data_IF_593244602995
#
_entry.id   IF_593244602995
#
_cell.length_a   1.000
_cell.length_b   1.000
_cell.length_c   1.000
_cell.angle_alpha   90.00
_cell.angle_beta   90.00
_cell.angle_gamma   90.00
#
_symmetry.space_group_name_H-M   'P 1'
#
loop_
_entity.id
_entity.type
_entity.pdbx_description
1 polymer ?
#
# COMPACT_ATOMS: atom_id res chain seq x y z
N UNK A 1 -32.07 -18.24 33.46
CA UNK A 1 -31.41 -16.89 32.68
C UNK A 1 -29.83 -17.63 32.44
N UNK A 2 -29.93 -17.71 30.64
CA UNK A 2 -27.99 -17.78 30.71
C UNK A 2 -27.39 -16.36 29.74
N UNK A 3 -26.58 -15.96 30.32
CA UNK A 3 -26.30 -15.10 29.54
C UNK A 3 -25.41 -15.08 28.55
N UNK A 4 -26.30 -14.44 27.07
CA UNK A 4 -26.06 -14.50 25.87
C UNK A 4 -24.60 -13.37 25.84
N UNK A 5 -23.54 -14.89 26.29
CA UNK A 5 -21.88 -13.98 25.95
C UNK A 5 -22.18 -14.02 24.49
N UNK A 6 -22.36 -12.44 23.44
CA UNK A 6 -21.64 -12.32 22.79
C UNK A 6 -20.82 -12.19 22.56
N UNK A 7 -20.10 -12.78 22.37
CA UNK A 7 -18.06 -12.86 22.26
C UNK A 7 -17.98 -11.93 21.13
N UNK A 8 -18.56 -10.33 21.25
CA UNK A 8 -17.69 -9.98 20.35
C UNK A 8 -16.11 -9.72 20.30
N UNK A 9 -15.34 -10.82 19.79
CA UNK A 9 -14.06 -10.68 20.26
C UNK A 9 -13.62 -9.17 19.79
N UNK A 10 -12.70 -8.61 20.56
CA UNK A 10 -12.30 -6.93 20.51
C UNK A 10 -12.23 -6.79 19.24
N UNK A 11 -12.21 -6.12 17.99
CA UNK A 11 -11.98 -5.94 16.48
C UNK A 11 -10.95 -5.29 16.86
N UNK A 12 -9.60 -5.67 16.39
CA UNK A 12 -8.23 -4.94 16.01
C UNK A 12 -8.43 -3.33 15.82
N UNK A 13 -8.02 -2.37 16.61
CA UNK A 13 -8.38 -1.34 15.57
C UNK A 13 -6.85 -1.42 14.94
N UNK A 14 -7.52 -1.16 13.35
CA UNK A 14 -6.47 -0.85 12.16
C UNK A 14 -6.06 0.53 12.18
N UNK A 15 -4.53 0.89 12.47
CA UNK A 15 -3.76 1.98 11.97
C UNK A 15 -2.67 1.89 11.29
N UNK A 16 -3.18 2.32 9.71
CA UNK A 16 -2.67 2.59 8.35
C UNK A 16 -1.58 3.48 8.94
N UNK A 17 -0.10 2.93 7.97
CA UNK A 17 0.81 4.17 8.11
C UNK A 17 1.08 3.89 6.29
N UNK A 18 1.04 5.54 5.97
CA UNK A 18 0.95 6.14 5.07
C UNK A 18 2.13 7.13 4.66
N UNK A 19 2.38 6.78 3.52
CA UNK A 19 4.01 8.25 3.35
C UNK A 19 3.12 9.68 3.57
N UNK A 20 2.03 10.14 2.86
CA UNK A 20 1.62 11.78 3.11
C UNK A 20 2.59 12.06 2.07
N UNK A 21 1.89 13.36 2.17
CA UNK A 21 2.46 14.23 1.69
C UNK A 21 3.20 15.93 2.28
N UNK A 22 3.96 16.90 1.52
CA UNK A 22 4.17 17.75 2.86
C UNK A 22 3.41 18.13 3.62
N UNK A 23 4.20 18.14 4.92
CA UNK A 23 2.93 18.75 6.13
C UNK A 23 1.76 17.65 6.64
N UNK A 24 2.07 16.32 6.18
CA UNK A 24 1.10 14.99 6.43
C UNK A 24 0.20 15.10 6.16
N UNK A 25 0.21 15.70 4.65
CA UNK A 25 -1.62 15.72 3.62
C UNK A 25 -1.76 13.99 3.33
N UNK A 26 -2.94 13.90 3.48
CA UNK A 26 -2.95 12.14 3.27
C UNK A 26 -3.74 12.57 1.79
N UNK A 27 -3.70 11.76 1.02
CA UNK A 27 -4.32 11.93 -0.69
C UNK A 27 -5.90 11.41 -0.35
N UNK A 28 -6.94 11.73 -1.10
CA UNK A 28 -8.24 11.69 -0.88
C UNK A 28 -8.77 9.97 -1.26
N UNK A 29 -7.73 9.40 -1.81
CA UNK A 29 -8.43 8.21 -2.26
C UNK A 29 -8.24 7.40 -1.18
N UNK A 30 -6.89 7.45 -0.10
CA UNK A 30 -6.82 6.80 1.42
C UNK A 30 -7.78 7.24 2.12
N UNK A 31 -8.22 8.66 2.15
CA UNK A 31 -9.28 8.85 2.98
C UNK A 31 -10.59 7.72 2.35
N UNK A 32 -10.57 7.44 1.46
CA UNK A 32 -11.70 7.09 1.25
C UNK A 32 -11.49 5.26 1.10
N UNK A 33 -10.42 4.89 1.46
CA UNK A 33 -10.53 3.33 1.60
C UNK A 33 -10.67 3.21 3.48
N UNK A 34 -9.84 4.43 4.08
CA UNK A 34 -9.99 4.61 5.68
C UNK A 34 -11.56 4.69 5.55
N UNK A 35 -12.95 5.36 5.11
CA UNK A 35 -14.14 5.47 5.38
C UNK A 35 -14.53 3.96 4.53
N UNK A 36 -14.34 3.05 3.60
CA UNK A 36 -14.66 1.83 3.37
C UNK A 36 -14.57 0.95 4.64
N UNK A 37 -13.31 1.02 5.04
CA UNK A 37 -12.78 0.37 5.78
C UNK A 37 -13.81 0.43 6.97
N UNK A 38 -13.96 1.95 7.61
CA UNK A 38 -14.63 1.86 8.55
C UNK A 38 -16.22 2.01 8.67
N UNK A 39 -17.14 1.45 7.53
CA UNK A 39 -18.47 1.05 7.12
C UNK A 39 -18.41 -0.51 7.02
N UNK A 40 -17.08 -1.37 6.38
CA UNK A 40 -16.62 -2.50 6.94
C UNK A 40 -17.03 -3.14 7.86
N UNK A 41 -18.24 -3.68 8.70
CA UNK A 41 -18.40 -4.45 9.72
C UNK A 41 -18.04 -2.99 10.86
N UNK A 42 -18.31 -1.82 10.66
CA UNK A 42 -18.01 -0.92 11.96
C UNK A 42 -16.75 -0.83 12.42
N UNK A 43 -15.62 -1.42 11.08
CA UNK A 43 -14.23 -1.93 12.08
C UNK A 43 -13.61 0.13 12.41
N UNK A 44 -12.95 -0.13 13.62
CA UNK A 44 -12.32 1.01 14.64
C UNK A 44 -10.67 0.76 13.36
N UNK A 45 -10.97 2.39 12.63
CA UNK A 45 -9.82 2.44 11.66
C UNK A 45 -9.34 4.12 11.61
N UNK A 46 -7.27 4.20 11.75
CA UNK A 46 -6.80 5.23 11.79
C UNK A 46 -6.09 5.14 10.92
N UNK A 47 -5.81 6.58 10.38
CA UNK A 47 -4.44 6.40 9.19
C UNK A 47 -3.47 7.51 9.88
N UNK A 48 -2.09 7.20 9.48
CA UNK A 48 -1.35 8.27 9.94
C UNK A 48 0.03 8.33 8.87
N UNK A 49 0.06 9.75 8.39
CA UNK A 49 1.55 10.07 7.67
C UNK A 49 2.85 10.45 8.28
N UNK A 50 3.72 9.64 7.74
CA UNK A 50 4.57 9.42 7.86
C UNK A 50 6.00 10.68 8.03
N UNK A 51 5.10 11.64 7.05
CA UNK A 51 5.58 13.16 6.68
C UNK A 51 5.27 13.86 7.68
N UNK A 52 3.53 14.02 8.70
CA UNK A 52 3.46 15.02 10.04
C UNK A 52 4.98 14.84 10.75
N UNK A 53 5.11 16.14 11.01
CA UNK A 53 6.15 16.62 11.94
C UNK A 53 5.40 16.31 13.25
N UNK A 54 4.19 16.44 13.16
CA UNK A 54 3.65 15.95 14.57
C UNK A 54 1.86 15.57 14.53
N UNK A 55 2.34 14.22 14.32
CA UNK A 55 1.08 13.27 14.49
C UNK A 55 0.09 12.92 15.59
N UNK A 56 -1.02 13.75 14.89
CA UNK A 56 -2.13 13.56 15.96
C UNK A 56 -1.96 11.77 16.80
N UNK A 57 -1.72 12.45 18.43
CA UNK A 57 -2.61 11.29 19.33
C UNK A 57 -3.45 10.63 18.66
N UNK A 58 -3.26 9.37 17.96
CA UNK A 58 -4.57 8.67 18.15
C UNK A 58 -5.32 7.86 19.43
N UNK A 59 -6.74 8.60 19.91
CA UNK A 59 -7.07 7.35 21.13
C UNK A 59 -7.40 6.29 20.97
N UNK A 60 -6.58 5.41 20.83
CA UNK A 60 -7.15 3.83 20.56
C UNK A 60 -7.95 3.37 21.87
N UNK A 61 -7.40 3.94 23.11
CA UNK A 61 -8.23 3.47 24.05
C UNK A 61 -7.17 2.11 24.84
N UNK A 62 -8.10 0.97 25.47
CA UNK A 62 -7.36 -0.35 25.82
C UNK A 62 -7.51 -1.53 24.37
N UNK A 63 -7.82 -0.79 22.96
CA UNK A 63 -7.99 -1.84 21.87
C UNK A 63 -6.46 -2.40 21.98
N UNK A 64 -6.73 -3.62 21.04
CA UNK A 64 -5.35 -4.03 20.35
C UNK A 64 -5.59 -3.29 18.79
N UNK A 65 -3.98 -3.15 18.48
CA UNK A 65 -3.75 -2.42 17.20
C UNK A 65 -3.39 -3.43 15.89
N UNK A 66 -3.60 -3.15 15.04
CA UNK A 66 -3.10 -4.07 14.19
C UNK A 66 -2.43 -3.23 13.41
N UNK A 67 -1.03 -2.49 13.21
CA UNK A 67 -0.21 -1.62 12.53
C UNK A 67 0.12 -2.16 11.20
N UNK A 68 -0.76 -1.52 10.19
CA UNK A 68 -0.25 -1.74 8.71
C UNK A 68 0.40 -0.94 7.73
N UNK A 69 1.46 -0.91 7.21
CA UNK A 69 2.08 -0.08 6.65
C UNK A 69 1.90 -0.26 5.14
N UNK A 70 0.75 0.73 4.51
CA UNK A 70 1.15 0.90 3.56
C UNK A 70 1.62 1.71 1.96
N UNK A 71 2.73 0.91 2.31
CA UNK A 71 4.19 1.04 1.79
C UNK A 71 4.00 -0.20 0.44
N UNK A 72 4.37 0.47 -0.73
CA UNK A 72 4.78 -0.85 -1.83
C UNK A 72 5.88 -1.08 -1.88
N UNK A 73 7.09 -0.42 -1.90
CA UNK A 73 8.75 -0.74 -1.46
C UNK A 73 9.27 -0.65 -0.40
N UNK A 74 10.13 -1.95 -0.25
CA UNK A 74 11.11 -1.47 1.27
C UNK A 74 11.95 -0.47 1.29
N UNK A 75 11.98 0.87 1.30
CA UNK A 75 12.20 2.17 1.68
C UNK A 75 12.76 2.19 2.61
N UNK A 76 13.18 3.71 3.08
CA UNK A 76 13.38 3.99 4.23
C UNK A 76 12.36 3.79 5.44
N UNK A 77 11.12 4.23 5.32
CA UNK A 77 9.95 4.10 6.24
C UNK A 77 9.53 2.85 6.49
N UNK A 78 9.69 1.63 5.72
CA UNK A 78 9.74 0.38 5.71
C UNK A 78 10.62 -0.01 6.58
N UNK A 79 11.79 0.48 6.31
CA UNK A 79 13.45 -0.12 6.82
C UNK A 79 13.56 0.29 8.35
N UNK A 80 12.95 1.18 8.37
CA UNK A 80 13.69 2.34 9.57
C UNK A 80 12.56 2.67 10.39
N UNK A 81 11.39 3.67 10.04
CA UNK A 81 10.55 4.62 10.27
C UNK A 81 9.62 3.45 10.92
N UNK A 82 8.66 2.46 10.46
CA UNK A 82 8.19 1.79 10.85
C UNK A 82 8.53 0.89 11.81
N UNK A 83 9.81 0.13 11.99
CA UNK A 83 10.29 -0.47 12.75
C UNK A 83 10.68 0.29 14.42
N UNK A 84 10.84 1.73 14.37
CA UNK A 84 10.92 2.57 15.22
C UNK A 84 9.58 2.78 15.76
N UNK A 85 8.49 2.93 15.24
CA UNK A 85 7.08 2.97 15.69
C UNK A 85 6.64 1.59 16.25
N UNK A 86 6.87 0.84 15.93
CA UNK A 86 6.31 -0.40 16.76
C UNK A 86 6.75 -0.78 17.96
N UNK A 87 8.32 -0.67 17.91
CA UNK A 87 8.99 -0.97 18.82
C UNK A 87 8.42 0.12 20.40
N UNK A 88 8.49 1.64 19.63
CA UNK A 88 7.91 2.63 20.61
C UNK A 88 6.55 1.93 21.18
N UNK A 89 5.46 2.46 20.34
CA UNK A 89 4.39 1.51 20.83
C UNK A 89 4.32 0.64 21.94
N UNK A 90 5.05 -0.49 21.51
CA UNK A 90 5.57 -1.75 22.33
C UNK A 90 5.78 -1.37 23.92
N UNK A 91 6.72 -0.59 24.04
CA UNK A 91 7.12 0.23 24.92
C UNK A 91 6.34 1.17 25.67
N UNK A 92 5.70 1.61 24.76
CA UNK A 92 4.37 2.60 25.61
C UNK A 92 3.44 1.35 26.29
N UNK A 93 3.48 -0.21 26.18
CA UNK A 93 2.81 -1.13 26.54
C UNK A 93 1.14 -1.61 25.45
N UNK A 94 1.50 -0.93 24.40
CA UNK A 94 0.56 -0.64 23.07
C UNK A 94 0.36 -2.38 23.39
N UNK A 95 -0.63 -3.43 22.97
CA UNK A 95 -1.00 -4.60 22.72
C UNK A 95 -0.99 -4.15 20.91
N UNK A 96 -0.09 -4.27 20.25
CA UNK A 96 0.19 -4.27 19.15
C UNK A 96 0.98 -5.03 18.20
N UNK A 97 0.51 -5.49 17.00
CA UNK A 97 0.73 -6.31 16.29
C UNK A 97 1.34 -5.33 14.65
N UNK A 98 2.50 -5.69 14.58
CA UNK A 98 3.02 -5.34 13.17
C UNK A 98 2.14 -6.21 11.80
N UNK A 99 1.81 -5.95 10.96
CA UNK A 99 1.64 -6.26 9.31
C UNK A 99 2.95 -6.28 8.13
N UNK A 100 2.67 -7.32 7.44
CA UNK A 100 3.78 -7.02 6.41
C UNK A 100 3.71 -5.72 5.87
N UNK A 101 4.71 -4.87 5.03
CA UNK A 101 4.13 -3.62 4.58
C UNK A 101 3.66 -3.97 3.20
N UNK A 102 2.40 -3.51 2.57
CA UNK A 102 1.34 -3.77 1.55
C UNK A 102 2.37 -4.19 0.43
N UNK A 103 3.40 -4.29 -0.09
CA UNK A 103 4.32 -4.81 -1.34
C UNK A 103 4.60 -6.05 -1.13
N UNK A 104 5.18 -6.88 0.25
CA UNK A 104 5.25 -7.86 1.03
C UNK A 104 3.98 -8.16 0.77
N UNK A 105 3.03 -7.90 1.16
CA UNK A 105 1.74 -8.51 1.53
C UNK A 105 1.09 -9.64 0.65
N UNK A 106 0.94 -10.80 0.50
CA UNK A 106 0.66 -12.06 -0.41
C UNK A 106 -0.71 -11.37 -0.84
N UNK A 107 -2.32 -11.09 0.18
CA UNK A 107 -3.44 -11.26 -0.38
C UNK A 107 -3.45 -9.92 -1.58
N UNK A 108 -2.68 -9.06 -0.97
CA UNK A 108 -1.87 -7.91 -2.21
C UNK A 108 -1.35 -8.21 -3.59
N UNK A 109 -0.06 -8.87 -3.15
CA UNK A 109 0.62 -9.32 -4.15
C UNK A 109 -0.03 -10.18 -5.36
N UNK A 110 -0.93 -11.08 -4.86
CA UNK A 110 -2.13 -11.70 -5.55
C UNK A 110 -3.17 -11.21 -6.60
N UNK A 111 -3.89 -10.02 -5.50
CA UNK A 111 -4.86 -9.04 -6.28
C UNK A 111 -3.90 -8.30 -7.26
N UNK A 112 -2.82 -7.91 -7.36
CA UNK A 112 -2.12 -7.22 -8.33
C UNK A 112 -1.22 -7.98 -9.51
N UNK A 113 -1.16 -9.57 -9.15
CA UNK A 113 -0.87 -10.80 -10.37
C UNK A 113 -2.60 -10.64 -10.93
N UNK A 114 -3.38 -10.32 -10.30
CA UNK A 114 -5.06 -10.57 -11.10
C UNK A 114 -5.32 -9.53 -12.09
N UNK A 115 -4.51 -8.41 -11.76
CA UNK A 115 -4.54 -6.97 -12.28
C UNK A 115 -4.08 -7.25 -13.69
N UNK A 116 -2.93 -7.82 -13.48
CA UNK A 116 -1.96 -8.08 -14.94
C UNK A 116 -1.81 -8.72 -15.68
N UNK A 117 -2.21 -10.17 -15.20
CA UNK A 117 -2.86 -11.03 -16.29
C UNK A 117 -4.51 -10.84 -16.84
N UNK A 118 -5.20 -10.42 -16.42
CA UNK A 118 -6.62 -9.97 -16.85
C UNK A 118 -6.22 -8.87 -17.92
N UNK A 119 -4.78 -8.34 -18.19
CA UNK A 119 -4.94 -7.58 -19.47
C UNK A 119 -4.53 -8.36 -20.87
N UNK A 120 -4.99 -7.77 -21.98
CA UNK A 120 -4.88 -8.32 -22.92
C UNK A 120 -3.37 -8.70 -23.83
N UNK A 121 -3.49 -10.01 -24.59
CA UNK A 121 -2.71 -11.03 -24.63
C UNK A 121 -1.42 -10.09 -25.74
N UNK A 122 -2.09 -8.77 -26.11
CA UNK A 122 -1.15 -8.52 -27.53
C UNK A 122 -0.36 -7.16 -27.13
N UNK A 123 -0.38 -7.19 -25.78
CA UNK A 123 1.35 -6.33 -25.42
C UNK A 123 1.54 -6.60 -23.79
N UNK A 124 2.97 -6.65 -23.59
CA UNK A 124 3.37 -7.38 -22.13
C UNK A 124 2.72 -6.04 -21.17
N UNK A 125 2.51 -6.56 -20.30
CA UNK A 125 2.40 -5.89 -18.92
C UNK A 125 3.94 -5.51 -18.04
N UNK A 126 4.43 -4.18 -18.13
CA UNK A 126 5.50 -3.83 -17.56
C UNK A 126 5.52 -3.14 -16.08
N UNK A 127 5.85 -3.65 -14.95
CA UNK A 127 5.99 -2.23 -13.49
C UNK A 127 6.46 -1.63 -13.76
N UNK A 128 6.04 0.10 -13.44
CA UNK A 128 6.83 1.20 -13.43
C UNK A 128 6.98 1.78 -11.95
N UNK A 129 8.03 1.89 -11.36
CA UNK A 129 7.89 2.20 -9.67
C UNK A 129 8.64 3.28 -9.79
N UNK A 130 8.58 3.89 -8.40
CA UNK A 130 9.83 4.98 -8.08
C UNK A 130 10.90 4.53 -7.69
N UNK A 131 12.24 5.26 -8.32
CA UNK A 131 13.34 4.71 -7.85
C UNK A 131 13.85 4.71 -6.69
N UNK A 132 14.26 3.35 -6.21
CA UNK A 132 15.05 3.62 -5.07
C UNK A 132 16.44 2.71 -5.03
N UNK A 133 17.14 3.20 -4.38
CA UNK A 133 18.81 2.63 -3.88
C UNK A 133 18.79 1.81 -2.61
N UNK A 134 18.58 1.00 -2.86
CA UNK A 134 19.24 -0.10 -1.37
C UNK A 134 19.23 -1.36 -1.93
N UNK A 135 20.35 -2.22 -1.31
CA UNK A 135 20.55 -3.74 -1.02
C UNK A 135 19.35 -4.64 -1.09
N UNK A 136 18.78 -3.72 -0.32
CA UNK A 136 17.41 -4.24 0.48
C UNK A 136 16.16 -4.42 -0.31
N UNK A 137 15.75 -3.16 -1.19
CA UNK A 137 15.27 -3.06 -1.98
C UNK A 137 15.22 -3.67 -3.27
N UNK A 138 16.58 -3.83 -3.54
CA UNK A 138 16.96 -4.64 -5.24
C UNK A 138 17.03 -6.24 -4.55
N UNK A 139 17.02 -6.33 -3.87
CA UNK A 139 16.57 -8.02 -3.32
C UNK A 139 15.24 -8.37 -4.02
N UNK A 140 14.29 -7.71 -2.86
CA UNK A 140 13.02 -7.58 -2.94
C UNK A 140 12.28 -7.32 -4.72
N UNK A 141 12.96 -6.12 -5.63
CA UNK A 141 12.48 -6.36 -7.12
C UNK A 141 12.94 -7.64 -7.74
N UNK A 142 13.69 -7.65 -7.34
CA UNK A 142 13.86 -9.17 -8.12
C UNK A 142 12.94 -10.37 -7.82
N UNK A 143 12.85 -10.91 -6.65
CA UNK A 143 11.86 -11.35 -5.82
C UNK A 143 10.44 -10.97 -6.77
N UNK A 144 9.93 -9.68 -6.53
CA UNK A 144 8.21 -9.31 -7.15
C UNK A 144 8.43 -9.23 -8.58
N UNK A 145 10.04 -9.37 -9.53
CA UNK A 145 9.82 -9.43 -10.99
C UNK A 145 9.80 -10.67 -11.00
N UNK A 146 10.49 -12.00 -10.37
CA UNK A 146 10.21 -13.00 -10.44
C UNK A 146 8.57 -14.08 -10.24
N UNK A 147 8.09 -13.34 -8.85
CA UNK A 147 6.73 -13.34 -8.52
C UNK A 147 5.72 -13.26 -9.49
N UNK A 148 5.58 -11.74 -9.86
CA UNK A 148 4.85 -11.16 -10.98
C UNK A 148 4.75 -11.61 -12.35
N UNK A 149 6.06 -12.35 -12.38
CA UNK A 149 7.11 -12.46 -13.77
C UNK A 149 6.58 -11.72 -15.48
N UNK A 150 6.85 -10.65 -14.92
CA UNK A 150 6.89 -9.36 -15.52
C UNK A 150 8.18 -8.03 -15.30
N UNK A 151 8.66 -7.74 -16.13
CA UNK A 151 9.99 -7.03 -16.16
C UNK A 151 8.96 -5.68 -15.20
N UNK A 152 10.18 -5.42 -14.57
CA UNK A 152 10.01 -4.09 -13.30
C UNK A 152 10.75 -2.82 -13.65
N UNK A 153 10.58 -1.45 -13.74
CA UNK A 153 11.25 -0.51 -14.25
C UNK A 153 10.94 0.28 -13.33
N UNK A 154 12.28 1.08 -12.96
CA UNK A 154 12.21 2.50 -12.06
C UNK A 154 11.49 3.36 -13.45
N UNK A 155 10.74 4.73 -12.82
CA UNK A 155 10.03 5.58 -13.85
C UNK A 155 11.86 6.26 -14.24
N UNK A 156 12.92 6.59 -13.81
CA UNK A 156 14.16 6.75 -14.40
C UNK A 156 14.30 6.11 -15.44
N UNK A 157 14.31 5.05 -15.21
CA UNK A 157 14.69 3.80 -16.09
C UNK A 157 13.70 3.94 -17.68
N UNK A 158 12.56 4.30 -16.99
CA UNK A 158 11.36 4.38 -18.28
C UNK A 158 11.65 5.09 -19.02
N UNK A 159 11.42 6.67 -18.75
CA UNK A 159 11.71 7.79 -19.17
C UNK A 159 12.97 7.94 -20.45
N UNK A 160 14.11 7.01 -19.94
CA UNK A 160 15.65 6.96 -20.90
C UNK A 160 14.94 6.44 -22.44
N UNK A 161 14.28 5.70 -22.22
CA UNK A 161 14.13 4.44 -23.17
C UNK A 161 12.60 4.54 -23.61
N UNK A 162 11.96 5.40 -24.11
CA UNK A 162 10.33 5.10 -24.44
C UNK A 162 9.75 4.25 -25.60
N UNK A 163 10.65 5.34 -26.80
CA UNK A 163 9.79 4.94 -27.74
C UNK A 163 10.27 3.43 -28.65
N UNK A 164 11.15 2.38 -27.95
CA UNK A 164 11.20 1.19 -28.06
C UNK A 164 9.63 -0.38 -27.22
N UNK A 165 9.50 0.68 -26.07
CA UNK A 165 8.93 0.17 -24.82
C UNK A 165 7.20 0.51 -25.04
N UNK A 166 7.44 1.55 -25.40
CA UNK A 166 5.86 2.00 -25.61
C UNK A 166 4.99 1.31 -26.58
N UNK A 167 5.66 0.70 -27.50
CA UNK A 167 5.35 -0.51 -28.81
C UNK A 167 5.25 -1.89 -28.58
N UNK A 168 6.00 -1.99 -27.17
CA UNK A 168 6.24 -3.41 -27.07
C UNK A 168 5.55 -3.67 -26.02
N UNK A 169 5.25 -3.03 -25.04
CA UNK A 169 4.88 -3.14 -23.26
C UNK A 169 4.00 -1.86 -23.15
N UNK A 170 2.58 -2.47 -21.83
CA UNK A 170 2.14 -1.66 -20.92
C UNK A 170 2.51 -1.27 -19.70
N UNK A 171 2.73 0.01 -19.48
CA UNK A 171 2.98 0.37 -18.27
C UNK A 171 1.76 0.73 -17.37
N UNK A 172 2.11 -0.24 -15.99
CA UNK A 172 1.47 -0.21 -15.14
C UNK A 172 2.01 0.44 -14.15
N UNK A 173 1.38 1.71 -13.66
CA UNK A 173 2.23 2.47 -12.72
C UNK A 173 1.91 1.89 -10.96
N UNK A 174 2.85 1.69 -10.06
CA UNK A 174 3.20 1.16 -9.29
C UNK A 174 3.16 2.32 -8.02
N UNK A 175 2.46 2.75 -7.87
CA UNK A 175 1.72 3.74 -6.92
C UNK A 175 0.62 3.68 -6.62
N UNK A 176 0.91 3.66 -4.94
CA UNK A 176 -0.55 3.47 -4.10
C UNK A 176 -1.56 4.63 -4.45
N UNK A 177 -1.29 5.83 -4.69
CA UNK A 177 -1.78 7.31 -5.32
C UNK A 177 -1.35 7.73 -5.95
N UNK A 178 -1.85 8.81 -6.79
CA UNK A 178 -1.45 9.85 -7.69
C UNK A 178 0.00 10.67 -7.30
N UNK A 179 1.45 10.94 -8.12
CA UNK A 179 1.80 11.80 -7.70
C UNK A 179 2.42 12.67 -8.63
N UNK A 180 1.42 14.20 -8.56
CA UNK A 180 2.03 14.79 -9.62
C UNK A 180 3.31 15.97 -10.13
N UNK A 181 4.35 14.61 -9.50
CA UNK A 181 5.86 15.03 -9.31
C UNK A 181 6.12 13.38 -11.02
N UNK A 182 5.45 12.94 -11.17
CA UNK A 182 5.41 11.17 -11.61
C UNK A 182 4.73 11.45 -12.79
N UNK A 183 5.14 12.19 -14.09
CA UNK A 183 4.74 11.84 -15.45
C UNK A 183 5.31 10.56 -16.18
N UNK A 184 4.39 9.52 -15.78
CA UNK A 184 4.50 8.45 -16.64
C UNK A 184 3.50 8.32 -17.81
N UNK A 185 3.63 9.22 -18.99
CA UNK A 185 3.01 9.40 -20.60
C UNK A 185 3.41 7.78 -20.97
N UNK A 186 1.86 7.17 -21.70
CA UNK A 186 1.18 6.48 -22.09
C UNK A 186 0.33 6.86 -23.56
N UNK A 187 1.38 7.45 -24.62
CA UNK A 187 0.33 8.20 -25.40
C UNK A 187 0.06 8.85 -25.36
N UNK A 188 0.19 9.87 -24.36
CA UNK A 188 -0.83 11.11 -24.25
C UNK A 188 -1.83 11.01 -23.30
N UNK A 189 -1.73 9.64 -22.63
CA UNK A 189 -2.71 9.41 -21.45
C UNK A 189 -2.30 9.59 -19.96
N UNK A 190 -2.76 10.12 -18.82
CA UNK A 190 -2.14 10.01 -18.06
C UNK A 190 -2.36 8.39 -17.30
N UNK A 191 -1.57 7.77 -16.77
CA UNK A 191 -1.69 7.08 -16.11
C UNK A 191 -2.38 6.51 -14.56
N UNK A 192 -3.40 6.01 -14.29
CA UNK A 192 -3.93 5.78 -13.21
C UNK A 192 -2.86 5.34 -12.36
N UNK A 193 -2.78 5.53 -11.04
CA UNK A 193 -2.24 4.95 -9.45
C UNK A 193 -3.08 3.77 -9.73
N UNK A 194 -2.42 2.91 -8.39
CA UNK A 194 -3.25 1.39 -8.11
C UNK A 194 -5.04 2.21 -7.55
N UNK A 195 -4.52 2.79 -6.59
CA UNK A 195 -6.09 3.28 -6.03
C UNK A 195 -7.40 3.88 -6.84
N UNK A 196 -6.94 4.31 -8.02
CA UNK A 196 -7.80 4.64 -8.88
C UNK A 196 -8.20 3.86 -10.21
N UNK A 197 -7.91 2.42 -9.43
CA UNK A 197 -8.01 1.30 -10.08
C UNK A 197 -9.39 0.55 -9.31
N UNK A 198 -10.33 0.85 -9.45
CA UNK A 198 -12.20 0.27 -9.19
C UNK A 198 -11.40 -0.75 -8.74
N UNK A 199 -11.26 -1.85 -8.88
CA UNK A 199 -10.86 -3.49 -8.59
C UNK A 199 -9.66 -3.56 -7.85
N UNK A 200 -8.86 -2.84 -7.85
CA UNK A 200 -7.48 -2.91 -6.95
C UNK A 200 -8.26 -2.08 -5.37
N UNK A 201 -8.94 -0.78 -5.56
CA UNK A 201 -9.52 -0.08 -4.42
C UNK A 201 -10.16 -1.30 -3.63
N UNK A 202 -11.00 -1.43 -4.28
CA UNK A 202 -12.47 -2.90 -3.62
C UNK A 202 -11.40 -3.83 -3.05
N UNK A 203 -10.94 -4.64 -3.63
CA UNK A 203 -9.52 -5.82 -3.58
C UNK A 203 -8.97 -5.11 -2.15
N UNK A 204 -8.23 -3.95 -2.02
CA UNK A 204 -7.71 -3.32 -0.89
C UNK A 204 -8.21 -3.39 0.37
N UNK A 205 -9.53 -2.60 -0.09
CA UNK A 205 -11.21 -2.80 1.08
C UNK A 205 -11.19 -4.09 1.62
N UNK A 206 -11.06 -5.35 0.84
CA UNK A 206 -11.78 -6.32 0.97
C UNK A 206 -10.54 -7.11 1.82
N UNK A 207 -8.92 -7.10 1.40
CA UNK A 207 -8.18 -7.70 2.32
C UNK A 207 -7.50 -6.95 3.57
N UNK A 208 -7.78 -6.15 3.96
CA UNK A 208 -7.83 -5.31 5.17
C UNK A 208 -9.23 -5.22 5.98
N UNK A 209 -10.20 -5.48 4.96
CA UNK A 209 -11.64 -5.62 6.01
C UNK A 209 -10.92 -6.55 6.88
N UNK A 210 -10.86 -8.26 6.51
CA UNK A 210 -10.83 -9.70 6.01
C UNK A 210 -9.44 -9.82 6.86
N UNK A 211 -8.71 -8.89 7.83
CA UNK A 211 -7.58 -9.13 8.56
C UNK A 211 -8.15 -9.44 9.97
N UNK A 212 -7.66 -10.81 11.02
CA UNK A 212 -8.02 -11.03 12.12
C UNK A 212 -8.97 -10.09 12.73
#
# INVERSE_FOLDING_TARGET
MLPNRINSEPHYHLHLLVHGSRGGEIHPSLLSLVDQLKRLKNRSVSIEALTDDNPEQIDIGNRSVFLVPLFLLPGSHVCIDVPKIFNRLQEEGQNIKLFPFLGSFKPWLSLIDDLITSQRPFVKPALIHHPISSDTASVFLKSLEKFLNIPLYSWSRWNQDTFKKEKNYLPIPYLLTPNKNVEIDSKGEQLKSLLEIDIIHRGLVNILGNLP
#
